data_IF_600026127694
#
_entry.id   IF_600026127694
#
_cell.length_a   1.000
_cell.length_b   1.000
_cell.length_c   1.000
_cell.angle_alpha   90.00
_cell.angle_beta   90.00
_cell.angle_gamma   90.00
#
_symmetry.space_group_name_H-M   'P 1'
#
loop_
_entity.id
_entity.type
_entity.pdbx_description
1 polymer ?
#
# COMPACT_ATOMS: atom_id res chain seq x y z
N UNK A 1 -5.89 16.28 39.38
CA UNK A 1 -5.69 15.65 37.86
C UNK A 1 -6.85 15.82 37.14
N UNK A 2 -7.56 17.05 36.35
CA UNK A 2 -8.54 16.65 35.98
C UNK A 2 -8.73 15.68 34.30
N UNK A 3 -9.22 14.86 34.34
CA UNK A 3 -9.23 13.90 33.42
C UNK A 3 -10.08 14.96 31.89
N UNK A 4 -9.33 15.09 30.84
CA UNK A 4 -10.01 15.93 29.47
C UNK A 4 -10.63 14.63 28.49
N UNK A 5 -11.83 14.89 28.86
CA UNK A 5 -12.25 13.14 28.01
C UNK A 5 -11.70 13.15 26.25
N UNK A 6 -11.38 12.53 26.23
CA UNK A 6 -11.12 11.92 24.82
C UNK A 6 -12.30 12.00 23.64
N UNK A 7 -12.59 13.34 23.34
CA UNK A 7 -13.59 13.16 22.14
C UNK A 7 -13.61 11.88 21.31
N UNK A 8 -14.86 10.98 20.87
CA UNK A 8 -14.61 9.78 20.34
C UNK A 8 -15.63 10.62 19.08
N UNK A 9 -14.39 10.49 17.63
CA UNK A 9 -14.91 11.21 16.73
C UNK A 9 -15.61 10.00 15.73
N UNK A 10 -16.81 10.17 15.31
CA UNK A 10 -17.55 9.06 14.88
C UNK A 10 -17.32 9.41 13.11
N UNK A 11 -16.77 8.15 12.69
CA UNK A 11 -17.16 8.28 11.47
C UNK A 11 -17.77 7.18 10.56
N UNK A 12 -18.63 8.09 9.76
CA UNK A 12 -20.29 7.51 9.19
C UNK A 12 -19.85 6.68 7.71
N UNK A 13 -19.41 5.89 7.73
CA UNK A 13 -19.54 4.90 6.04
C UNK A 13 -20.94 4.54 5.68
N UNK A 14 -21.67 5.48 4.78
CA UNK A 14 -22.62 5.05 3.92
C UNK A 14 -22.11 4.69 2.36
N UNK A 15 -23.03 3.68 2.26
CA UNK A 15 -22.73 2.81 1.25
C UNK A 15 -23.83 3.62 0.21
N UNK A 16 -23.55 4.84 -0.56
CA UNK A 16 -24.74 5.18 -1.81
C UNK A 16 -24.45 4.35 -3.16
N UNK A 17 -25.50 3.76 -3.55
CA UNK A 17 -25.43 2.82 -4.76
C UNK A 17 -25.91 4.07 -5.88
N UNK A 18 -25.00 4.80 -6.16
CA UNK A 18 -25.34 5.98 -7.49
C UNK A 18 -24.59 5.11 -8.71
N UNK A 19 -24.96 5.08 -9.91
CA UNK A 19 -24.71 4.32 -11.12
C UNK A 19 -23.29 5.43 -11.50
N UNK A 20 -22.13 5.53 -10.63
CA UNK A 20 -21.18 6.26 -11.14
C UNK A 20 -20.00 4.88 -10.66
N UNK A 21 -19.16 4.93 -11.84
CA UNK A 21 -18.15 4.00 -11.48
C UNK A 21 -16.92 3.80 -10.54
N UNK A 22 -16.74 5.01 -9.76
CA UNK A 22 -16.07 5.44 -8.94
C UNK A 22 -16.96 5.17 -7.68
N UNK A 23 -17.03 4.07 -7.17
CA UNK A 23 -17.53 3.64 -5.93
C UNK A 23 -15.91 3.69 -4.81
N UNK A 24 -16.60 5.35 -3.70
CA UNK A 24 -15.94 5.20 -2.56
C UNK A 24 -16.47 6.29 -2.39
N UNK A 25 -17.56 6.25 -1.29
CA UNK A 25 -18.65 7.02 -0.77
C UNK A 25 -18.36 7.36 0.31
N UNK A 26 -17.19 7.65 1.01
CA UNK A 26 -17.22 7.45 2.47
C UNK A 26 -16.71 8.93 2.80
N UNK A 27 -17.83 9.83 2.79
CA UNK A 27 -17.64 11.22 3.28
C UNK A 27 -17.33 10.90 5.25
N UNK A 28 -16.34 11.72 5.35
CA UNK A 28 -15.84 12.09 7.13
C UNK A 28 -16.74 13.93 7.01
N UNK A 29 -17.02 13.63 8.41
CA UNK A 29 -17.82 14.68 8.73
C UNK A 29 -16.97 15.32 10.30
N UNK A 30 -17.09 16.73 10.03
CA UNK A 30 -16.66 16.94 11.38
C UNK A 30 -17.64 17.09 12.32
N UNK A 31 -17.85 17.35 13.89
CA UNK A 31 -19.31 17.52 14.71
C UNK A 31 -20.21 17.88 14.31
N UNK A 32 -19.97 19.34 13.30
CA UNK A 32 -20.60 20.08 12.95
C UNK A 32 -21.34 19.98 11.54
N UNK A 33 -21.16 18.41 11.19
CA UNK A 33 -21.45 18.33 9.91
C UNK A 33 -21.04 19.10 8.07
N UNK A 34 -19.78 19.45 8.87
CA UNK A 34 -18.81 19.83 7.32
C UNK A 34 -18.37 18.46 6.66
N UNK A 35 -17.91 18.43 5.55
CA UNK A 35 -16.87 17.65 4.95
C UNK A 35 -15.97 18.35 5.28
N UNK A 36 -15.33 16.48 5.85
CA UNK A 36 -13.53 17.29 6.87
C UNK A 36 -12.77 16.27 5.84
N UNK A 37 -13.02 15.09 4.34
CA UNK A 37 -12.33 14.33 3.84
C UNK A 37 -13.41 13.99 2.51
N UNK A 38 -12.74 14.51 1.11
CA UNK A 38 -13.56 13.98 0.22
C UNK A 38 -12.35 12.41 -0.61
N UNK A 39 -13.66 11.62 -0.63
CA UNK A 39 -13.48 10.66 -0.82
C UNK A 39 -12.52 10.53 -1.72
N UNK A 40 -11.44 9.96 -2.47
CA UNK A 40 -10.76 9.52 -3.53
C UNK A 40 -10.48 7.99 -3.93
N UNK A 41 -10.35 7.73 -5.39
CA UNK A 41 -9.83 6.08 -5.71
C UNK A 41 -8.51 6.06 -5.91
N UNK A 42 -7.87 4.79 -5.00
CA UNK A 42 -6.59 4.91 -5.63
C UNK A 42 -6.51 3.36 -6.28
N UNK A 43 -6.05 3.16 -7.72
CA UNK A 43 -6.24 2.68 -8.56
C UNK A 43 -5.52 2.43 -9.63
N UNK A 44 -5.14 1.54 -10.28
CA UNK A 44 -4.44 1.17 -11.52
C UNK A 44 -4.68 0.48 -12.31
N UNK A 45 -4.07 0.51 -13.68
CA UNK A 45 -4.92 -0.57 -14.83
C UNK A 45 -4.80 -2.43 -13.93
N UNK A 46 -3.91 -2.61 -13.49
CA UNK A 46 -3.92 -3.82 -12.83
C UNK A 46 -3.67 -3.62 -11.24
N UNK A 47 -3.99 -5.20 -10.57
CA UNK A 47 -3.70 -5.37 -9.42
C UNK A 47 -2.02 -4.76 -8.89
N UNK A 48 -0.84 -4.94 -9.60
CA UNK A 48 0.54 -4.27 -9.49
C UNK A 48 1.13 -2.93 -9.49
N UNK A 49 0.39 -2.15 -10.46
CA UNK A 49 0.01 -0.53 -10.88
C UNK A 49 -0.85 0.07 -9.65
N UNK A 50 -1.67 -1.40 -8.85
CA UNK A 50 -2.95 -0.38 -7.58
C UNK A 50 -1.85 -0.30 -6.63
N UNK A 51 -1.21 -1.34 -6.20
CA UNK A 51 -0.37 -1.52 -5.05
C UNK A 51 0.72 -0.31 -5.25
N UNK A 52 1.29 0.23 -6.47
CA UNK A 52 2.16 1.00 -6.40
C UNK A 52 1.64 2.38 -6.23
N UNK A 53 0.03 2.66 -6.61
CA UNK A 53 -0.46 3.67 -6.51
C UNK A 53 -0.81 3.88 -5.25
N UNK A 54 -1.25 2.68 -3.96
CA UNK A 54 -1.68 2.95 -2.65
C UNK A 54 0.10 3.04 -1.57
N UNK A 55 1.49 2.79 -2.51
CA UNK A 55 2.59 3.01 -2.03
C UNK A 55 2.98 4.37 -2.25
N UNK A 56 2.94 5.48 -3.44
CA UNK A 56 2.86 6.38 -3.61
C UNK A 56 1.65 7.14 -2.72
N UNK A 57 0.78 6.69 -2.13
CA UNK A 57 -0.09 7.97 -1.64
C UNK A 57 0.10 7.76 0.10
N UNK A 58 1.21 6.56 0.41
CA UNK A 58 2.01 6.45 1.88
C UNK A 58 2.22 8.20 2.06
N UNK A 59 2.64 9.07 1.45
CA UNK A 59 3.20 10.18 1.72
C UNK A 59 2.22 10.73 2.14
N UNK A 60 1.16 10.75 1.34
CA UNK A 60 -0.24 11.88 2.08
C UNK A 60 -0.68 11.47 3.53
N UNK A 61 -0.49 10.14 4.13
CA UNK A 61 -1.11 10.22 4.96
C UNK A 61 0.42 10.45 6.29
N UNK A 62 1.67 9.86 5.92
CA UNK A 62 2.63 9.59 6.89
C UNK A 62 3.55 10.75 6.74
N UNK A 63 3.28 11.69 5.48
CA UNK A 63 4.42 13.05 5.34
C UNK A 63 5.85 12.50 5.92
N UNK A 64 5.99 11.34 5.56
CA UNK A 64 7.44 10.61 5.42
C UNK A 64 7.18 9.28 3.94
N UNK A 65 8.69 8.75 3.91
CA UNK A 65 8.48 7.92 3.05
C UNK A 65 8.33 6.43 3.80
N UNK A 66 7.77 5.61 3.20
CA UNK A 66 7.93 4.06 3.93
C UNK A 66 9.05 3.56 4.22
N UNK A 67 9.76 3.48 5.33
CA UNK A 67 10.67 2.95 5.71
C UNK A 67 11.45 1.08 4.84
N UNK A 68 10.17 0.36 5.09
CA UNK A 68 10.19 -0.81 4.01
C UNK A 68 9.29 -0.84 2.96
N UNK A 69 9.78 -1.44 2.26
CA UNK A 69 8.76 -2.40 0.59
C UNK A 69 8.89 -3.73 1.29
N UNK A 70 7.52 -4.41 1.14
CA UNK A 70 7.38 -5.98 0.86
C UNK A 70 6.78 -6.34 -0.05
N UNK A 71 7.79 -7.18 -0.63
CA UNK A 71 6.99 -7.96 -2.12
C UNK A 71 6.40 -8.98 -1.76
N UNK A 72 4.98 -9.18 -1.89
CA UNK A 72 4.18 -10.61 -2.30
C UNK A 72 3.50 -10.93 -3.61
N UNK A 73 3.62 -12.07 -3.43
CA UNK A 73 2.87 -12.81 -4.61
C UNK A 73 1.75 -11.88 -5.09
N UNK A 74 1.50 -11.29 -6.30
CA UNK A 74 -0.02 -10.70 -6.29
C UNK A 74 -1.38 -11.87 -6.66
N UNK A 75 -0.75 -12.89 -7.29
CA UNK A 75 -1.35 -14.02 -7.79
C UNK A 75 -1.92 -14.63 -6.76
N UNK A 76 -1.09 -15.08 -5.53
CA UNK A 76 -1.28 -15.93 -4.15
C UNK A 76 -1.61 -14.62 -3.13
N UNK A 77 -2.80 -14.60 -3.24
CA UNK A 77 -3.60 -13.73 -2.35
C UNK A 77 -3.40 -13.97 -0.45
N UNK A 78 -2.95 -15.92 -0.38
CA UNK A 78 -2.50 -15.49 1.50
C UNK A 78 -1.03 -14.55 1.89
N UNK A 79 -0.34 -14.90 1.03
CA UNK A 79 0.82 -14.28 1.45
C UNK A 79 0.82 -12.60 1.63
N UNK A 80 -0.24 -12.03 0.53
CA UNK A 80 -0.37 -10.76 0.57
C UNK A 80 -1.11 -10.23 1.75
N UNK A 81 -2.04 -10.60 2.35
CA UNK A 81 -3.15 -10.94 3.32
C UNK A 81 -1.70 -10.90 4.62
N UNK A 82 -1.12 -11.87 4.63
CA UNK A 82 -0.25 -11.73 6.06
C UNK A 82 0.68 -10.58 5.86
N UNK A 83 1.46 -10.21 4.73
CA UNK A 83 2.12 -9.28 4.56
C UNK A 83 1.39 -7.86 5.25
N UNK A 84 0.22 -8.05 5.21
CA UNK A 84 -0.22 -6.63 5.33
C UNK A 84 -0.17 -5.66 6.80
N UNK A 85 -0.31 -6.87 8.11
CA UNK A 85 0.39 -6.78 9.12
C UNK A 85 1.91 -6.94 9.66
N UNK A 86 2.45 -7.17 8.27
CA UNK A 86 4.20 -7.08 8.76
C UNK A 86 4.41 -5.64 7.92
N UNK A 87 3.28 -4.86 7.17
CA UNK A 87 3.66 -3.58 6.57
C UNK A 87 3.65 -2.52 7.70
N UNK A 88 2.41 -2.86 8.75
CA UNK A 88 1.95 -1.81 9.27
C UNK A 88 3.04 -1.50 10.80
N UNK A 89 3.80 -2.75 11.12
CA UNK A 89 5.02 -3.11 12.07
C UNK A 89 5.99 -2.20 11.04
N UNK A 90 6.48 -2.55 10.36
CA UNK A 90 7.68 -2.03 9.72
C UNK A 90 7.46 -0.35 9.03
N UNK A 91 6.52 -0.10 8.98
CA UNK A 91 5.85 1.38 8.42
C UNK A 91 6.16 1.03 7.16
N UNK A 92 5.71 0.23 6.39
CA UNK A 92 6.06 -0.46 5.51
C UNK A 92 4.99 0.41 4.19
N UNK A 93 5.20 0.03 2.85
CA UNK A 93 4.54 -0.24 1.63
C UNK A 93 4.36 -1.95 1.42
N UNK A 94 2.98 -2.54 0.93
CA UNK A 94 3.32 -3.51 0.10
C UNK A 94 3.08 -3.31 -1.55
N UNK A 95 4.04 -3.83 -2.11
CA UNK A 95 4.75 -4.39 -3.81
C UNK A 95 3.88 -5.11 -4.16
N UNK A 96 3.51 -5.89 -5.09
CA UNK A 96 3.26 -6.79 -5.66
C UNK A 96 4.08 -7.51 -6.75
N UNK A 97 4.37 -8.95 -6.75
CA UNK A 97 4.99 -9.35 -8.19
C UNK A 97 4.18 -10.61 -8.95
N UNK A 98 4.40 -10.85 -10.03
CA UNK A 98 4.62 -12.42 -10.58
C UNK A 98 5.77 -13.39 -9.64
N UNK A 99 5.50 -15.01 -9.92
CA UNK A 99 6.18 -15.47 -9.48
C UNK A 99 7.33 -15.22 -10.28
N UNK A 100 7.10 -15.62 -11.46
CA UNK A 100 8.43 -15.37 -12.22
C UNK A 100 8.93 -14.10 -12.96
N UNK A 101 8.24 -12.95 -12.50
CA UNK A 101 8.26 -11.67 -13.50
C UNK A 101 7.56 -10.69 -12.58
N UNK A 102 8.92 -9.72 -12.24
CA UNK A 102 8.98 -8.40 -12.15
C UNK A 102 8.25 -7.54 -12.49
N UNK A 103 6.60 -7.39 -12.28
CA UNK A 103 6.38 -5.88 -13.38
C UNK A 103 7.06 -4.97 -13.32
N UNK A 104 6.92 -4.10 -14.41
CA UNK A 104 7.68 -2.87 -15.01
C UNK A 104 7.32 -1.75 -13.54
N UNK A 105 5.85 -1.78 -13.45
CA UNK A 105 5.38 -0.89 -12.53
C UNK A 105 5.79 -0.52 -10.77
N UNK A 106 5.95 -2.40 -10.52
CA UNK A 106 6.37 -2.33 -9.41
C UNK A 106 8.11 -2.27 -9.38
N UNK A 107 8.98 -2.53 -10.41
CA UNK A 107 10.27 -2.36 -10.42
C UNK A 107 10.74 -0.74 -10.49
N UNK A 108 10.47 0.00 -11.42
CA UNK A 108 10.38 1.18 -11.49
C UNK A 108 9.92 2.02 -10.31
N UNK A 109 9.08 1.83 -9.22
CA UNK A 109 8.82 2.19 -8.12
C UNK A 109 9.99 1.58 -6.94
N UNK A 110 10.62 0.45 -6.98
CA UNK A 110 11.62 -0.06 -6.05
C UNK A 110 12.62 1.09 -6.35
N UNK A 111 13.23 1.06 -7.70
CA UNK A 111 13.92 1.99 -8.39
C UNK A 111 14.20 3.81 -7.41
N UNK A 112 12.73 4.13 -7.39
CA UNK A 112 12.99 5.02 -7.12
C UNK A 112 12.62 5.36 -5.57
N UNK A 113 12.61 4.27 -4.58
CA UNK A 113 12.94 4.24 -3.15
C UNK A 113 14.19 4.45 -2.40
N UNK A 114 15.67 4.58 -3.38
CA UNK A 114 16.24 5.08 -2.37
C UNK A 114 17.09 4.44 -1.10
N UNK A 115 16.78 3.22 -1.08
CA UNK A 115 17.48 2.62 0.56
C UNK A 115 16.74 1.77 0.95
N UNK A 116 14.82 2.00 0.76
CA UNK A 116 14.13 1.51 1.89
C UNK A 116 14.32 -0.76 2.15
N UNK A 117 14.18 -0.76 3.20
CA UNK A 117 14.95 -2.24 3.62
C UNK A 117 13.58 -2.52 2.65
N UNK A 118 14.17 -4.13 2.24
CA UNK A 118 12.90 -4.95 0.89
C UNK A 118 12.72 -6.49 1.41
N UNK A 119 11.56 -6.42 1.94
CA UNK A 119 11.22 -7.87 2.95
C UNK A 119 10.35 -8.34 1.68
N UNK A 120 11.13 -10.01 1.56
CA UNK A 120 10.06 -10.45 0.02
C UNK A 120 9.46 -11.85 1.00
N UNK A 121 7.91 -11.84 0.84
CA UNK A 121 6.97 -12.74 1.55
C UNK A 121 6.67 -13.84 0.88
N UNK A 122 6.66 -15.14 0.79
CA UNK A 122 6.06 -16.16 0.17
C UNK A 122 7.77 -16.86 -0.17
N UNK A 123 7.43 -17.77 -0.23
CA UNK A 123 9.01 -19.45 -0.90
C UNK A 123 9.22 -19.25 -2.36
N UNK A 124 10.21 -20.10 -2.66
CA UNK A 124 9.94 -19.72 -4.12
C UNK A 124 9.23 -20.09 -5.42
N UNK A 125 8.53 -21.38 -4.92
CA UNK A 125 7.53 -21.14 -5.79
C UNK A 125 6.07 -19.75 -6.16
N UNK A 126 6.39 -18.74 -5.09
CA UNK A 126 5.17 -17.54 -4.96
C UNK A 126 6.63 -16.42 -5.32
N UNK A 127 7.83 -16.45 -5.18
CA UNK A 127 8.53 -15.56 -5.85
C UNK A 127 9.41 -16.09 -5.85
N UNK A 128 9.94 -16.24 -7.54
CA UNK A 128 11.33 -17.14 -7.89
C UNK A 128 12.63 -16.93 -7.39
N UNK A 129 13.71 -17.31 -7.52
CA UNK A 129 15.13 -16.93 -6.86
C UNK A 129 15.46 -16.23 -8.19
N UNK A 130 14.98 -15.74 -9.53
CA UNK A 130 15.17 -14.75 -10.85
C UNK A 130 14.80 -13.41 -10.18
N UNK A 131 13.53 -13.57 -10.03
CA UNK A 131 13.08 -12.29 -8.98
C UNK A 131 13.67 -11.55 -7.85
N UNK A 132 13.92 -12.73 -7.09
CA UNK A 132 15.01 -12.34 -6.16
C UNK A 132 16.28 -11.64 -6.19
N UNK A 133 16.45 -12.40 -7.08
CA UNK A 133 18.12 -11.72 -7.71
C UNK A 133 17.89 -10.40 -8.32
N UNK A 134 16.80 -10.10 -9.10
CA UNK A 134 16.28 -9.15 -9.65
C UNK A 134 16.62 -7.78 -9.25
N UNK A 135 15.61 -8.21 -7.86
CA UNK A 135 15.58 -7.19 -6.25
C UNK A 135 16.61 -6.80 -5.64
N UNK A 136 17.20 -7.71 -5.51
CA UNK A 136 18.68 -7.47 -5.33
C UNK A 136 19.58 -6.43 -5.77
N UNK A 137 19.79 -6.83 -7.37
CA UNK A 137 20.35 -6.44 -8.15
C UNK A 137 19.46 -4.35 -8.21
N UNK A 138 18.34 -3.88 -7.97
CA UNK A 138 18.05 -3.23 -7.81
C UNK A 138 18.77 -2.51 -6.52
N UNK A 139 18.85 -3.05 -5.35
CA UNK A 139 18.88 -2.39 -4.34
C UNK A 139 20.33 -1.96 -4.09
N UNK A 140 21.14 -2.40 -4.59
CA UNK A 140 22.48 -2.62 -4.64
C UNK A 140 23.20 -1.72 -5.89
N UNK A 141 21.76 -1.06 -6.63
CA UNK A 141 22.26 -0.32 -7.78
C UNK A 141 21.87 1.25 -7.05
N UNK A 142 21.28 1.34 -6.38
CA UNK A 142 20.53 2.82 -5.66
C UNK A 142 20.83 3.11 -4.69
N UNK A 143 22.22 2.10 -4.02
CA UNK A 143 22.74 2.48 -2.92
C UNK A 143 24.36 2.77 -2.82
#
# INVERSE_FOLDING_TARGET
MSYEPVQARVKVIKHSYDDNPDYSNVWEYDKDGNIISRPYRIFGKNRYETAVQVAMDYWHYFKEGPETTIIANGKDYPDALAAANLAGRYKGVILLTDSKTLPESTKHHLEGLGGSDVIIVGGEAAVSTEVFQEIENIERVSN
#
